data_IF_966039329707
#
_entry.id   IF_966039329707
#
_cell.length_a   1.000
_cell.length_b   1.000
_cell.length_c   1.000
_cell.angle_alpha   90.00
_cell.angle_beta   90.00
_cell.angle_gamma   90.00
#
_symmetry.space_group_name_H-M   'P 1'
#
loop_
_entity.id
_entity.type
_entity.pdbx_description
1 polymer ?
#
# COMPACT_ATOMS: atom_id res chain seq x y z
N UNK A 1 -0.17 21.15 8.38
CA UNK A 1 0.00 19.86 8.70
C UNK A 1 -0.65 19.10 8.51
N UNK A 2 -0.58 17.70 7.22
CA UNK A 2 -1.28 16.96 6.73
C UNK A 2 -1.01 15.97 5.89
N UNK A 3 0.33 15.20 6.32
CA UNK A 3 0.53 13.47 5.87
C UNK A 3 1.33 12.91 7.27
N UNK A 4 0.08 13.10 8.63
CA UNK A 4 0.20 12.14 9.63
C UNK A 4 -0.74 10.60 9.24
N UNK A 5 -1.83 10.72 8.66
CA UNK A 5 -2.49 9.54 8.26
C UNK A 5 -2.28 8.96 6.40
N UNK A 6 -1.67 8.14 6.44
CA UNK A 6 -0.92 7.43 5.93
C UNK A 6 -2.07 6.53 5.05
N UNK A 7 -2.84 6.39 4.26
CA UNK A 7 -4.17 5.82 3.36
C UNK A 7 -3.78 4.68 2.78
N UNK A 8 -2.54 5.57 1.89
CA UNK A 8 -1.86 4.40 0.78
C UNK A 8 -1.41 3.17 0.88
N UNK A 9 -1.35 2.11 0.13
CA UNK A 9 -0.95 0.86 0.09
C UNK A 9 0.25 1.03 -0.33
N UNK A 10 1.25 2.18 -0.87
CA UNK A 10 2.52 2.33 -1.03
C UNK A 10 2.55 3.42 -0.57
N UNK A 11 4.01 2.93 0.44
CA UNK A 11 4.85 4.32 1.28
C UNK A 11 5.35 5.09 0.37
N UNK A 12 5.13 6.27 0.55
CA UNK A 12 6.21 7.50 -0.21
C UNK A 12 7.35 8.28 0.73
N UNK A 13 8.04 7.89 0.63
CA UNK A 13 9.24 9.08 0.56
C UNK A 13 8.84 10.28 0.07
N UNK A 14 8.96 11.16 1.21
CA UNK A 14 8.92 12.64 0.17
C UNK A 14 10.05 13.42 0.40
N UNK A 15 11.11 12.95 0.81
CA UNK A 15 12.26 13.38 0.34
C UNK A 15 13.20 13.05 -0.48
N UNK A 16 12.78 11.93 -0.76
CA UNK A 16 13.87 11.09 -2.07
C UNK A 16 12.47 10.92 -3.37
N UNK A 17 11.11 10.93 -3.24
CA UNK A 17 10.26 10.30 -4.11
C UNK A 17 10.21 8.69 -4.27
N UNK A 18 10.67 8.10 -3.47
CA UNK A 18 10.72 6.82 -3.35
C UNK A 18 9.33 6.26 -3.05
N UNK A 19 9.25 5.25 -3.81
CA UNK A 19 7.64 4.20 -3.43
C UNK A 19 7.86 2.76 -3.05
N UNK A 20 8.11 2.96 -1.41
CA UNK A 20 7.99 1.48 -0.70
C UNK A 20 6.51 0.93 -1.08
N UNK A 21 6.27 -0.34 -1.44
CA UNK A 21 5.07 -1.33 -1.40
C UNK A 21 4.96 -1.52 0.19
N UNK A 22 3.77 -1.49 1.08
CA UNK A 22 3.62 -2.13 1.77
C UNK A 22 2.86 -3.60 2.14
N UNK A 23 3.33 -4.19 3.04
CA UNK A 23 2.61 -5.28 3.68
C UNK A 23 0.82 -5.70 2.63
N UNK A 24 0.26 -4.14 2.91
CA UNK A 24 -0.81 -4.40 2.35
C UNK A 24 -0.92 -4.24 0.85
N UNK A 25 -0.02 -4.13 0.22
CA UNK A 25 -0.29 -3.99 -1.58
C UNK A 25 0.39 -5.73 -1.56
N UNK A 26 0.92 -6.46 -1.12
CA UNK A 26 1.50 -7.56 -1.72
C UNK A 26 0.12 -8.09 -0.88
N UNK A 27 -0.98 -8.46 0.37
CA UNK A 27 -2.00 -8.87 0.48
C UNK A 27 -3.14 -8.42 -0.60
N UNK A 28 -3.15 -7.48 -1.52
CA UNK A 28 -4.07 -7.15 -1.93
C UNK A 28 -3.45 -7.41 -3.50
N UNK A 29 -2.53 -7.55 -3.81
CA UNK A 29 -2.64 -8.15 -5.29
C UNK A 29 -2.73 -9.39 -5.32
N UNK A 30 -2.32 -10.21 -4.07
CA UNK A 30 -3.38 -11.93 -4.17
C UNK A 30 -4.26 -11.74 -3.91
N UNK A 31 -5.00 -11.18 -3.08
CA UNK A 31 -6.31 -11.12 -3.04
C UNK A 31 -6.82 -10.73 -4.77
N UNK A 32 -6.58 -9.45 -5.28
CA UNK A 32 -6.82 -9.39 -6.88
C UNK A 32 -6.57 -10.94 -8.39
N UNK A 33 -5.71 -11.00 -7.50
CA UNK A 33 -4.87 -12.73 -8.72
C UNK A 33 -5.99 -14.10 -7.93
N UNK A 34 -6.25 -14.03 -7.07
CA UNK A 34 -7.78 -14.77 -6.00
C UNK A 34 -8.82 -14.94 -6.63
N UNK A 35 -9.12 -13.74 -7.41
CA UNK A 35 -10.24 -12.96 -7.85
C UNK A 35 -11.25 -12.64 -6.28
N UNK A 36 -10.66 -12.44 -5.39
CA UNK A 36 -11.42 -12.29 -4.25
C UNK A 36 -10.66 -12.56 -2.73
N UNK A 37 -10.58 -12.57 -1.78
CA UNK A 37 -10.82 -12.62 -0.39
C UNK A 37 -11.41 -13.58 0.56
N UNK A 38 -11.41 -14.41 1.37
CA UNK A 38 -12.51 -14.86 2.36
C UNK A 38 -12.60 -13.82 3.33
N UNK A 39 -13.08 -13.82 3.63
CA UNK A 39 -13.67 -12.84 5.31
C UNK A 39 -13.86 -13.64 6.90
#
# INVERSE_FOLDING_TARGET
MGYGIRFGMVWVDYKTQERVPKKSSYWYKQAIADNGFTI
#
